data_IF_097385684742
#
_entry.id   IF_097385684742
#
_cell.length_a   1.000
_cell.length_b   1.000
_cell.length_c   1.000
_cell.angle_alpha   90.00
_cell.angle_beta   90.00
_cell.angle_gamma   90.00
#
_symmetry.space_group_name_H-M   'P 1'
#
loop_
_entity.id
_entity.type
_entity.pdbx_description
1 polymer ?
#
# COMPACT_ATOMS: atom_id res chain seq x y z
N UNK A 1 -18.62 -18.67 -2.13
CA UNK A 1 -17.39 -18.01 -1.88
C UNK A 1 -17.57 -17.26 -0.57
N UNK A 2 -18.03 -16.33 -0.04
CA UNK A 2 -18.28 -15.78 1.15
C UNK A 2 -18.34 -16.77 2.35
N UNK A 3 -19.19 -17.71 2.41
CA UNK A 3 -19.61 -19.09 3.30
C UNK A 3 -18.35 -19.90 3.37
N UNK A 4 -17.96 -20.27 2.84
CA UNK A 4 -16.28 -20.55 2.95
C UNK A 4 -15.35 -19.69 3.54
N UNK A 5 -15.07 -18.74 2.65
CA UNK A 5 -14.16 -18.02 3.91
C UNK A 5 -14.57 -17.47 5.52
N UNK A 6 -15.82 -17.35 5.28
CA UNK A 6 -16.49 -17.40 7.06
C UNK A 6 -16.36 -18.78 7.40
N UNK A 7 -16.17 -19.78 7.25
CA UNK A 7 -16.22 -20.99 8.03
C UNK A 7 -14.60 -21.46 7.91
N UNK A 8 -13.83 -21.36 7.14
CA UNK A 8 -12.17 -20.64 7.40
C UNK A 8 -11.32 -20.08 8.24
N UNK A 9 -12.49 -18.90 8.58
CA UNK A 9 -12.33 -17.94 9.59
C UNK A 9 -12.39 -18.07 11.01
N UNK A 10 -13.10 -18.81 10.90
CA UNK A 10 -13.83 -19.61 12.36
C UNK A 10 -12.86 -20.55 12.79
N UNK A 11 -12.41 -21.26 11.87
CA UNK A 11 -11.55 -22.45 12.22
C UNK A 11 -10.28 -21.78 12.77
N UNK A 12 -9.73 -21.06 11.69
CA UNK A 12 -8.54 -20.20 12.29
C UNK A 12 -8.44 -19.32 13.63
N UNK A 13 -9.94 -18.85 13.77
CA UNK A 13 -10.26 -17.45 15.29
C UNK A 13 -10.17 -19.08 16.14
N UNK A 14 -10.27 -20.29 15.89
CA UNK A 14 -10.94 -21.28 17.25
C UNK A 14 -9.36 -21.97 17.42
N UNK A 15 -8.68 -22.53 16.56
CA UNK A 15 -6.94 -22.85 16.27
C UNK A 15 -6.28 -21.38 17.32
N UNK A 16 -6.57 -20.24 17.12
CA UNK A 16 -5.79 -19.26 17.74
C UNK A 16 -6.05 -19.04 19.10
N UNK A 17 -7.35 -19.30 19.46
CA UNK A 17 -8.07 -19.39 21.06
C UNK A 17 -7.57 -20.23 21.62
N UNK A 18 -7.52 -21.37 20.66
CA UNK A 18 -6.66 -23.24 21.40
C UNK A 18 -5.42 -22.84 22.15
N UNK A 19 -4.51 -22.01 21.65
CA UNK A 19 -2.96 -21.46 21.95
C UNK A 19 -2.90 -21.20 22.99
N UNK A 20 -1.62 -21.48 24.17
CA UNK A 20 -0.95 -20.75 25.35
C UNK A 20 -1.21 -19.28 25.48
N UNK A 21 -1.64 -18.73 26.55
CA UNK A 21 -1.70 -17.38 26.87
C UNK A 21 -0.40 -16.84 26.56
N UNK A 22 0.42 -17.25 26.43
CA UNK A 22 1.56 -16.76 26.38
C UNK A 22 1.88 -16.63 24.63
N UNK A 23 1.57 -17.66 23.95
CA UNK A 23 1.78 -17.81 22.54
C UNK A 23 0.76 -17.02 21.93
N UNK A 24 -0.46 -16.57 22.38
CA UNK A 24 -1.42 -15.41 22.21
C UNK A 24 -0.38 -14.19 22.12
N UNK A 25 0.08 -13.77 22.94
CA UNK A 25 0.68 -12.53 23.51
C UNK A 25 1.93 -12.30 22.82
N UNK A 26 2.83 -13.10 21.97
CA UNK A 26 4.08 -13.21 21.87
C UNK A 26 3.37 -12.86 20.62
N UNK A 27 2.79 -13.62 19.76
CA UNK A 27 1.85 -13.40 18.39
C UNK A 27 0.80 -11.49 18.43
N UNK A 28 0.64 -11.20 19.58
CA UNK A 28 0.19 -9.81 19.97
C UNK A 28 1.46 -8.86 20.12
N UNK A 29 2.49 -9.34 20.31
CA UNK A 29 3.74 -8.12 20.33
C UNK A 29 4.15 -8.73 19.00
N UNK A 30 3.92 -9.32 18.07
CA UNK A 30 4.55 -9.64 16.85
C UNK A 30 3.83 -8.11 15.92
N UNK A 31 2.20 -8.57 15.95
CA UNK A 31 1.68 -8.02 15.27
C UNK A 31 1.62 -6.08 15.51
N UNK A 32 1.87 -6.24 16.63
CA UNK A 32 1.61 -4.96 17.39
C UNK A 32 2.91 -3.99 16.86
N UNK A 33 4.00 -4.68 17.47
CA UNK A 33 5.63 -4.09 17.41
C UNK A 33 6.20 -4.41 16.00
N UNK A 34 5.16 -5.24 15.30
CA UNK A 34 6.55 -5.58 14.24
C UNK A 34 7.85 -6.15 14.71
N UNK A 35 8.28 -7.00 16.14
CA UNK A 35 9.27 -7.51 16.02
C UNK A 35 9.95 -8.85 15.14
N UNK A 36 11.07 -8.99 14.62
CA UNK A 36 11.44 -9.88 14.20
C UNK A 36 11.79 -11.26 14.75
N UNK A 37 11.21 -11.47 16.07
CA UNK A 37 11.23 -12.24 16.91
C UNK A 37 10.04 -12.82 17.50
N UNK A 38 9.56 -13.75 16.54
CA UNK A 38 8.08 -14.88 16.48
C UNK A 38 8.42 -15.99 17.13
N UNK A 39 8.72 -16.42 18.34
CA UNK A 39 9.42 -17.92 18.84
C UNK A 39 7.87 -18.45 18.76
N UNK A 40 7.62 -19.29 17.42
CA UNK A 40 6.41 -20.38 17.19
C UNK A 40 6.87 -21.28 16.66
N UNK A 41 6.43 -22.73 16.96
CA UNK A 41 6.94 -23.72 16.09
C UNK A 41 6.62 -23.35 14.29
N UNK A 42 7.09 -24.15 13.85
CA UNK A 42 6.59 -24.35 11.98
C UNK A 42 5.32 -24.56 12.01
N UNK A 43 4.75 -25.35 12.66
CA UNK A 43 3.60 -26.11 12.21
C UNK A 43 2.53 -24.62 12.72
N UNK A 44 2.46 -24.18 13.83
CA UNK A 44 2.10 -22.71 14.52
C UNK A 44 2.26 -21.80 13.57
N UNK A 45 3.38 -21.74 12.45
CA UNK A 45 3.96 -19.84 11.62
C UNK A 45 3.00 -20.28 10.75
N UNK A 46 2.46 -21.76 9.96
CA UNK A 46 1.93 -22.17 8.50
C UNK A 46 0.43 -21.47 9.45
N UNK A 47 -0.28 -22.06 10.51
CA UNK A 47 -1.52 -21.62 10.53
C UNK A 47 -1.53 -20.24 11.22
N UNK A 48 -0.87 -19.65 11.92
CA UNK A 48 -0.72 -18.07 11.73
C UNK A 48 -1.09 -17.54 10.35
N UNK A 49 0.45 -17.62 9.54
CA UNK A 49 0.06 -17.41 8.18
C UNK A 49 -1.44 -17.62 7.30
N UNK A 50 -1.76 -18.63 7.52
CA UNK A 50 -3.71 -19.12 7.07
C UNK A 50 -4.85 -17.99 7.77
N UNK A 51 -4.19 -17.58 8.85
CA UNK A 51 -5.15 -16.16 9.13
C UNK A 51 -5.36 -14.90 8.90
N UNK A 52 -3.77 -14.30 8.59
CA UNK A 52 -3.26 -13.24 8.30
C UNK A 52 -3.49 -13.11 6.95
N UNK A 53 -3.72 -14.78 6.04
CA UNK A 53 -3.95 -14.49 4.67
C UNK A 53 -5.44 -14.38 4.34
N UNK A 54 -6.55 -14.71 5.41
CA UNK A 54 -7.60 -15.10 5.87
C UNK A 54 -7.81 -13.74 6.18
N UNK A 55 -7.76 -12.82 7.29
CA UNK A 55 -7.75 -11.37 7.13
C UNK A 55 -8.07 -10.80 6.10
N UNK A 56 -6.65 -10.73 5.56
CA UNK A 56 -6.51 -9.47 4.19
C UNK A 56 -7.05 -10.18 3.46
N UNK A 57 -7.94 -10.98 3.07
CA UNK A 57 -8.64 -11.30 2.02
C UNK A 57 -9.94 -10.84 2.36
N UNK A 58 -10.77 -11.05 3.76
CA UNK A 58 -11.55 -10.33 4.36
C UNK A 58 -11.52 -8.65 3.79
N UNK A 59 -10.61 -8.47 4.35
CA UNK A 59 -10.16 -6.62 4.34
C UNK A 59 -10.46 -6.32 2.80
N UNK A 60 -9.70 -7.15 1.72
CA UNK A 60 -10.01 -6.55 0.35
C UNK A 60 -11.15 -6.70 -0.19
N UNK A 61 -12.08 -8.03 0.40
CA UNK A 61 -13.32 -8.21 0.14
C UNK A 61 -14.55 -6.81 0.36
N UNK A 62 -14.44 -6.48 1.46
CA UNK A 62 -14.81 -5.97 2.04
C UNK A 62 -14.82 -4.08 1.88
N UNK A 63 -13.20 -3.97 1.42
CA UNK A 63 -13.16 -2.35 1.33
C UNK A 63 -12.75 -1.15 2.70
N UNK A 64 -11.85 -2.27 3.47
CA UNK A 64 -11.13 -1.02 4.21
C UNK A 64 -12.52 -0.58 5.24
N UNK A 65 -13.66 -1.32 5.40
CA UNK A 65 -14.43 -0.61 6.62
C UNK A 65 -13.84 -1.57 7.98
N UNK A 66 -13.07 -0.65 8.55
CA UNK A 66 -12.68 -1.46 10.13
C UNK A 66 -13.63 -1.96 10.58
N UNK A 67 -14.35 -0.56 11.21
CA UNK A 67 -15.81 -1.84 12.38
C UNK A 67 -16.79 -2.58 11.50
N UNK A 68 -16.64 -3.29 10.64
CA UNK A 68 -17.37 -4.30 10.51
C UNK A 68 -16.42 -5.61 10.07
N UNK A 69 -15.21 -5.08 9.41
CA UNK A 69 -14.23 -6.21 9.77
C UNK A 69 -13.78 -6.95 11.47
N UNK A 70 -13.03 -5.62 11.83
CA UNK A 70 -14.00 -5.81 13.63
C UNK A 70 -14.47 -6.70 13.81
N UNK A 71 -15.78 -6.54 14.08
CA UNK A 71 -16.86 -7.14 14.65
C UNK A 71 -17.59 -8.42 13.94
N UNK A 72 -16.83 -8.59 12.21
CA UNK A 72 -17.18 -9.61 12.60
C UNK A 72 -15.92 -11.18 12.67
N UNK A 73 -14.81 -10.38 12.78
CA UNK A 73 -13.51 -11.32 14.17
C UNK A 73 -13.95 -11.25 15.31
N UNK A 74 -14.74 -10.55 16.02
CA UNK A 74 -15.47 -10.90 17.22
C UNK A 74 -16.48 -11.77 17.25
N UNK A 75 -17.27 -11.77 16.27
CA UNK A 75 -18.26 -12.90 16.06
C UNK A 75 -17.74 -13.76 15.86
N UNK A 76 -16.81 -13.78 15.04
CA UNK A 76 -15.92 -15.32 14.92
C UNK A 76 -15.25 -15.48 16.46
N UNK A 77 -15.67 -14.86 17.09
CA UNK A 77 -14.58 -15.56 18.56
C UNK A 77 -13.43 -14.51 19.13
N UNK A 78 -12.90 -14.01 18.72
CA UNK A 78 -11.45 -13.65 18.83
C UNK A 78 -11.73 -12.45 19.70
N UNK A 79 -11.35 -11.96 21.04
CA UNK A 79 -11.35 -10.92 21.80
C UNK A 79 -10.81 -9.44 20.80
N UNK A 80 -11.55 -8.55 21.56
CA UNK A 80 -11.42 -7.24 21.06
C UNK A 80 -10.53 -6.51 20.61
N UNK A 81 -9.29 -7.04 20.97
CA UNK A 81 -7.98 -6.48 20.85
C UNK A 81 -7.03 -7.09 20.22
N UNK A 82 -7.39 -8.81 20.09
CA UNK A 82 -6.64 -9.08 19.17
C UNK A 82 -7.19 -9.59 17.55
N UNK A 83 -8.53 -8.82 18.08
CA UNK A 83 -9.32 -8.60 16.74
C UNK A 83 -8.69 -7.39 15.89
N UNK A 84 -8.82 -6.17 16.52
CA UNK A 84 -7.75 -4.83 16.51
C UNK A 84 -6.41 -4.81 16.22
N UNK A 85 -5.66 -5.74 16.15
CA UNK A 85 -4.72 -5.87 16.25
C UNK A 85 -4.38 -6.79 14.94
N UNK A 86 -4.89 -7.78 14.70
CA UNK A 86 -4.76 -8.39 13.39
C UNK A 86 -5.36 -7.27 12.39
N UNK A 87 -6.70 -6.76 12.50
CA UNK A 87 -6.80 -6.06 11.30
C UNK A 87 -5.86 -4.82 10.86
N UNK A 88 -5.14 -4.10 12.23
CA UNK A 88 -4.11 -3.14 11.69
C UNK A 88 -3.10 -3.74 11.21
N UNK A 89 -2.43 -5.29 11.31
CA UNK A 89 -1.42 -5.86 10.50
C UNK A 89 -2.08 -5.63 9.49
N UNK A 90 -3.17 -6.53 9.45
CA UNK A 90 -3.30 -7.22 7.47
C UNK A 90 -4.02 -5.87 6.86
N UNK A 91 -3.84 -4.68 7.33
CA UNK A 91 -4.82 -3.78 6.42
C UNK A 91 -3.54 -2.68 5.26
N UNK A 92 -2.29 -2.99 6.15
CA UNK A 92 -1.23 -2.49 5.64
C UNK A 92 -0.69 -3.28 4.54
N UNK A 93 -1.07 -4.75 4.38
CA UNK A 93 -0.63 -5.58 3.11
C UNK A 93 -1.85 -5.31 2.49
N UNK A 94 -2.95 -5.28 2.92
CA UNK A 94 -3.96 -4.81 2.05
C UNK A 94 -3.93 -4.15 1.00
N UNK A 95 -3.19 -2.76 1.37
CA UNK A 95 -3.33 -1.38 1.03
C UNK A 95 -3.23 -1.37 -0.16
N UNK A 96 -2.13 -1.56 -0.96
CA UNK A 96 -2.10 -1.90 -2.65
C UNK A 96 -3.00 -2.34 -3.08
N UNK A 97 -3.86 -3.83 -2.76
CA UNK A 97 -4.94 -4.32 -3.23
C UNK A 97 -6.49 -3.73 -2.81
N UNK A 98 -6.47 -2.73 -2.14
CA UNK A 98 -7.17 -1.57 -1.79
C UNK A 98 -7.45 -0.74 -2.76
N UNK A 99 -6.38 0.07 -3.29
CA UNK A 99 -5.69 1.62 -3.64
C UNK A 99 -5.72 0.69 -5.20
N UNK A 100 -5.85 -0.84 -5.70
CA UNK A 100 -5.80 -1.15 -6.95
C UNK A 100 -7.21 -1.03 -7.28
N UNK A 101 -8.59 -1.60 -6.54
CA UNK A 101 -9.30 -1.23 -6.85
C UNK A 101 -9.69 0.21 -7.18
N UNK A 102 -9.44 0.76 -6.43
CA UNK A 102 -9.81 2.22 -6.66
C UNK A 102 -9.56 2.63 -8.01
N UNK A 103 -8.51 2.30 -8.27
CA UNK A 103 -7.84 2.81 -10.08
C UNK A 103 -8.33 1.80 -11.23
N UNK A 104 -8.72 0.57 -10.44
CA UNK A 104 -9.88 -0.28 -11.60
C UNK A 104 -11.42 0.11 -11.10
N UNK A 105 -11.50 1.05 -10.92
CA UNK A 105 -13.51 1.36 -10.34
C UNK A 105 -13.58 3.18 -11.04
N UNK A 106 -12.36 3.82 -11.12
CA UNK A 106 -12.16 5.30 -11.53
C UNK A 106 -12.75 5.33 -13.19
N UNK A 107 -12.73 6.50 -13.53
CA UNK A 107 -13.33 6.80 -14.64
C UNK A 107 -12.52 6.80 -16.01
N UNK A 108 -11.90 6.07 -17.07
CA UNK A 108 -10.75 6.21 -17.90
C UNK A 108 -10.30 7.34 -17.80
N UNK A 109 -11.00 8.56 -18.15
CA UNK A 109 -10.54 10.34 -18.58
C UNK A 109 -9.84 10.90 -17.05
N UNK A 110 -10.38 10.15 -16.40
CA UNK A 110 -10.14 10.49 -14.91
C UNK A 110 -8.54 9.55 -14.31
N UNK A 111 -8.43 8.73 -14.82
CA UNK A 111 -7.31 7.66 -14.73
C UNK A 111 -6.10 8.44 -15.11
N UNK A 112 -6.65 8.59 -16.62
CA UNK A 112 -5.60 9.54 -17.51
C UNK A 112 -5.38 11.14 -16.94
N UNK A 113 -5.88 11.70 -16.34
CA UNK A 113 -5.63 12.85 -15.36
C UNK A 113 -4.72 12.77 -14.42
N UNK A 114 -5.13 11.45 -13.58
CA UNK A 114 -3.96 10.98 -12.80
C UNK A 114 -2.62 10.71 -13.02
N UNK A 115 -2.73 10.09 -14.15
CA UNK A 115 -1.06 9.17 -14.65
C UNK A 115 -0.67 10.96 -14.94
N UNK A 116 -1.62 11.83 -15.91
CA UNK A 116 -0.82 12.75 -16.31
C UNK A 116 0.16 13.74 -15.34
N UNK A 117 -1.20 13.75 -14.09
CA UNK A 117 -0.33 14.38 -12.69
C UNK A 117 0.58 13.99 -11.77
N UNK A 118 0.70 13.05 -12.02
CA UNK A 118 1.32 12.18 -11.26
C UNK A 118 2.94 12.35 -12.00
N UNK A 119 2.70 12.20 -13.61
CA UNK A 119 4.14 12.30 -14.27
C UNK A 119 4.41 13.10 -14.45
N UNK A 120 3.96 14.54 -14.38
CA UNK A 120 4.14 15.77 -14.27
C UNK A 120 4.42 16.16 -13.15
N UNK A 121 3.55 16.70 -12.47
CA UNK A 121 3.66 17.22 -11.12
C UNK A 121 4.58 16.46 -9.78
N UNK A 122 4.91 14.69 -9.76
CA UNK A 122 5.11 14.52 -9.02
C UNK A 122 6.79 13.95 -8.99
N UNK A 123 6.96 13.10 -10.30
CA UNK A 123 7.91 12.60 -11.23
C UNK A 123 8.75 13.30 -11.75
N UNK A 124 8.78 14.34 -13.03
CA UNK A 124 9.36 14.67 -13.88
C UNK A 124 9.42 17.15 -12.92
N UNK A 125 8.68 16.94 -12.45
CA UNK A 125 8.84 18.48 -11.76
C UNK A 125 8.85 18.54 -10.50
N UNK A 126 8.33 17.71 -9.79
CA UNK A 126 8.05 17.71 -8.46
C UNK A 126 7.42 19.19 -7.43
N UNK A 127 6.77 19.71 -8.32
CA UNK A 127 5.65 20.94 -8.04
C UNK A 127 3.97 19.94 -6.99
N UNK A 128 4.16 18.95 -6.51
CA UNK A 128 3.27 18.41 -5.40
C UNK A 128 2.69 19.67 -4.29
N UNK A 129 3.62 19.87 -4.42
CA UNK A 129 3.87 20.66 -2.67
C UNK A 129 3.10 22.43 -3.21
N UNK A 130 2.96 22.59 -4.19
CA UNK A 130 2.26 23.62 -5.19
C UNK A 130 0.62 23.05 -5.69
N UNK A 131 0.46 21.77 -4.96
CA UNK A 131 -0.84 21.74 -5.29
C UNK A 131 -1.77 21.71 -4.35
N UNK A 132 -3.17 22.07 -3.91
CA UNK A 132 -4.05 22.21 -3.28
C UNK A 132 -4.41 21.08 -3.27
N UNK A 133 -4.85 20.29 -2.51
CA UNK A 133 -5.02 18.77 -2.48
C UNK A 133 -6.82 18.77 -3.23
N UNK A 134 -7.40 19.24 -2.60
CA UNK A 134 -8.80 19.72 -3.24
C UNK A 134 -9.04 19.77 -4.71
N UNK A 135 -8.03 20.18 -5.02
CA UNK A 135 -8.29 20.60 -7.04
C UNK A 135 -7.71 19.75 -7.54
N UNK A 136 -6.82 19.08 -7.06
CA UNK A 136 -6.58 17.53 -7.31
C UNK A 136 -7.38 16.67 -7.08
N UNK A 137 -8.18 16.47 -5.61
CA UNK A 137 -9.61 15.95 -5.84
C UNK A 137 -10.72 15.95 -7.01
N UNK A 138 -11.17 17.35 -7.31
CA UNK A 138 -11.48 17.71 -8.76
C UNK A 138 -11.14 17.44 -9.75
N UNK A 139 -9.83 17.60 -10.23
CA UNK A 139 -9.26 17.13 -11.57
C UNK A 139 -9.77 15.62 -11.02
N UNK A 140 -9.33 14.55 -10.57
CA UNK A 140 -9.46 12.79 -10.16
C UNK A 140 -10.64 12.49 -10.38
N UNK A 141 -11.66 13.69 -9.66
CA UNK A 141 -13.35 13.23 -9.79
C UNK A 141 -13.57 12.52 -8.55
N UNK A 142 -12.92 13.08 -7.06
CA UNK A 142 -13.27 12.40 -6.20
C UNK A 142 -13.60 13.53 -5.06
N UNK A 143 -14.29 14.63 -5.25
CA UNK A 143 -14.57 15.63 -4.67
C UNK A 143 -15.61 15.81 -3.30
N UNK A 144 -15.77 14.12 -3.03
CA UNK A 144 -16.66 14.18 -2.13
C UNK A 144 -15.95 12.64 -1.41
N UNK A 145 -14.97 12.25 -1.96
CA UNK A 145 -14.23 11.26 -1.56
C UNK A 145 -12.89 10.88 -1.40
N UNK A 146 -12.20 11.97 -0.37
CA UNK A 146 -10.77 12.22 -0.25
C UNK A 146 -10.33 10.69 0.21
N UNK A 147 -10.41 9.64 0.61
CA UNK A 147 -10.24 8.59 0.94
C UNK A 147 -9.89 7.85 -0.17
N UNK A 148 -10.68 7.57 -1.55
CA UNK A 148 -10.31 7.28 -2.86
C UNK A 148 -8.89 8.24 -3.67
N UNK A 149 -9.47 9.59 -3.47
CA UNK A 149 -8.79 10.14 -3.94
C UNK A 149 -7.22 9.95 -2.93
N UNK A 150 -6.66 9.96 -2.35
CA UNK A 150 -5.15 9.50 -1.56
C UNK A 150 -4.89 7.98 -1.94
N UNK A 151 -6.22 7.27 -1.90
CA UNK A 151 -5.36 5.74 -2.41
C UNK A 151 -5.08 5.80 -4.16
N UNK A 152 -6.15 6.50 -4.50
CA UNK A 152 -5.33 6.37 -6.26
C UNK A 152 -4.20 7.20 -6.63
N UNK A 153 -3.38 8.30 -5.67
CA UNK A 153 -2.55 9.05 -5.81
C UNK A 153 -1.44 7.86 -5.14
N UNK A 154 -1.76 7.46 -4.04
CA UNK A 154 -0.65 6.40 -3.42
C UNK A 154 -0.28 5.44 -4.28
N UNK A 155 -0.95 4.94 -4.96
CA UNK A 155 -0.57 3.64 -5.76
C UNK A 155 -0.13 3.87 -7.15
N UNK A 156 -0.89 5.25 -7.86
CA UNK A 156 -0.06 5.53 -9.27
C UNK A 156 1.72 6.46 -8.48
N UNK A 157 1.45 6.87 -7.71
CA UNK A 157 2.74 7.27 -7.52
C UNK A 157 3.82 6.63 -7.29
N UNK A 158 3.29 5.15 -6.25
CA UNK A 158 4.14 4.36 -5.63
C UNK A 158 4.31 3.77 -7.20
N UNK A 159 3.99 3.11 -8.06
CA UNK A 159 4.31 2.13 -9.01
C UNK A 159 5.07 3.20 -10.71
N UNK A 160 5.11 4.66 -10.43
CA UNK A 160 5.92 5.51 -11.35
C UNK A 160 7.68 6.07 -10.56
N UNK A 161 7.02 6.34 -9.54
CA UNK A 161 8.44 6.25 -8.57
C UNK A 161 9.13 4.75 -9.12
N UNK A 162 8.67 3.55 -8.27
CA UNK A 162 9.47 2.52 -8.42
C UNK A 162 9.99 1.96 -9.99
N UNK A 163 9.20 2.75 -11.66
CA UNK A 163 9.78 2.89 -13.04
C UNK A 163 11.07 3.92 -12.69
N UNK A 164 10.74 4.88 -12.12
CA UNK A 164 11.87 6.48 -11.92
C UNK A 164 12.95 5.73 -11.32
N UNK A 165 12.93 5.40 -10.15
CA UNK A 165 14.05 4.44 -9.49
C UNK A 165 14.73 3.12 -10.01
N UNK A 166 14.28 2.60 -11.38
CA UNK A 166 14.44 1.45 -12.55
C UNK A 166 14.61 0.14 -10.95
N UNK A 167 13.42 -0.11 -10.36
CA UNK A 167 13.09 -1.37 -9.72
C UNK A 167 12.38 -1.90 -10.70
N UNK A 168 11.75 -1.69 -11.67
CA UNK A 168 10.48 -2.12 -12.28
C UNK A 168 10.68 -1.12 -13.64
N UNK A 169 10.94 -2.19 -14.92
CA UNK A 169 10.37 -1.55 -16.61
C UNK A 169 9.20 -1.79 -16.71
N UNK A 170 8.62 -1.08 -17.40
CA UNK A 170 7.31 -0.71 -17.83
C UNK A 170 6.53 -2.21 -18.13
N UNK A 171 7.22 -2.94 -18.99
CA UNK A 171 6.71 -4.65 -19.13
C UNK A 171 6.69 -4.72 -17.75
N UNK A 172 7.49 -5.38 -16.79
CA UNK A 172 7.19 -5.58 -15.22
C UNK A 172 5.98 -5.20 -15.01
N UNK A 173 6.34 -3.37 -14.80
CA UNK A 173 4.84 -2.97 -13.84
C UNK A 173 3.42 -3.44 -14.78
N UNK A 174 3.83 -3.91 -16.31
CA UNK A 174 2.46 -3.92 -17.05
C UNK A 174 2.02 -5.81 -16.63
N UNK A 175 3.23 -6.94 -15.93
CA UNK A 175 3.02 -8.04 -15.63
C UNK A 175 2.30 -8.09 -14.36
N UNK A 176 2.80 -7.03 -13.13
CA UNK A 176 2.06 -6.52 -11.78
C UNK A 176 1.06 -6.76 -12.25
N UNK A 177 0.50 -5.65 -12.42
CA UNK A 177 -1.08 -4.49 -12.87
C UNK A 177 -2.18 -5.90 -13.30
N UNK A 178 -1.64 -6.36 -13.95
CA UNK A 178 -2.47 -7.58 -14.58
C UNK A 178 -2.66 -8.42 -13.82
N UNK A 179 -1.37 -9.43 -13.47
CA UNK A 179 -1.46 -10.61 -12.47
C UNK A 179 -1.30 -10.32 -11.16
N UNK A 180 -1.08 -9.52 -10.22
CA UNK A 180 -0.61 -9.00 -8.82
C UNK A 180 -2.31 -7.99 -8.45
N UNK A 181 -2.36 -6.99 -9.52
CA UNK A 181 -3.58 -6.43 -9.24
C UNK A 181 -4.78 -6.28 -9.58
N UNK A 182 -4.76 -7.51 -10.59
CA UNK A 182 -6.04 -8.17 -11.42
C UNK A 182 -6.69 -6.84 -12.63
N UNK A 183 -5.76 -5.91 -12.74
CA UNK A 183 -6.15 -4.25 -13.65
C UNK A 183 -6.71 -5.12 -14.42
N UNK A 184 -7.89 -4.27 -15.64
CA UNK A 184 -7.96 -4.97 -16.87
C UNK A 184 -6.87 -4.37 -17.74
N UNK A 185 -6.66 -4.67 -19.02
CA UNK A 185 -5.83 -4.30 -20.10
C UNK A 185 -5.78 -2.58 -20.38
N UNK A 186 -7.53 -2.06 -20.99
CA UNK A 186 -7.87 -0.71 -21.19
C UNK A 186 -7.31 0.09 -20.11
N UNK A 187 -6.93 -0.10 -18.78
CA UNK A 187 -6.85 0.73 -17.52
C UNK A 187 -5.02 0.31 -17.43
N UNK A 188 -4.36 -0.71 -17.75
CA UNK A 188 -2.76 -0.99 -17.93
C UNK A 188 -2.63 0.12 -18.94
N UNK A 189 -3.13 0.00 -19.84
CA UNK A 189 -2.64 0.55 -21.45
C UNK A 189 -2.27 2.40 -20.71
N UNK A 190 -3.77 3.04 -20.04
CA UNK A 190 -3.23 4.48 -19.77
C UNK A 190 -2.53 4.43 -18.45
N UNK A 191 -2.05 3.45 -17.64
CA UNK A 191 -1.16 4.13 -16.68
C UNK A 191 0.42 3.50 -17.11
N UNK A 192 0.61 2.34 -18.12
CA UNK A 192 1.72 2.50 -18.50
C UNK A 192 2.16 3.19 -19.92
N UNK A 193 1.33 3.63 -20.96
CA UNK A 193 1.55 4.07 -21.73
C UNK A 193 2.80 5.28 -21.55
N UNK A 194 2.25 6.71 -20.33
CA UNK A 194 3.01 7.63 -20.29
C UNK A 194 4.25 7.72 -19.65
N UNK A 195 4.77 6.35 -19.49
CA UNK A 195 5.89 5.95 -19.04
C UNK A 195 6.94 5.88 -19.88
N UNK A 196 6.01 4.52 -20.83
CA UNK A 196 7.05 4.39 -21.81
C UNK A 196 7.28 5.58 -23.01
N UNK A 197 6.75 6.44 -23.38
CA UNK A 197 6.53 7.31 -24.33
C UNK A 197 7.54 8.64 -23.33
N UNK A 198 7.90 8.59 -21.93
CA UNK A 198 8.63 8.97 -21.06
C UNK A 198 9.75 8.73 -20.69
N UNK A 199 10.27 7.67 -21.04
CA UNK A 199 11.20 6.69 -20.31
C UNK A 199 12.71 7.75 -20.11
N UNK A 200 13.22 8.39 -21.27
CA UNK A 200 14.59 9.61 -21.02
C UNK A 200 14.18 10.65 -19.82
N UNK A 201 12.86 11.12 -20.11
CA UNK A 201 13.10 12.15 -19.43
C UNK A 201 12.87 12.19 -17.64
N UNK A 202 11.89 10.81 -17.39
CA UNK A 202 12.04 10.15 -16.02
C UNK A 202 13.10 10.29 -15.42
N UNK A 203 14.15 9.33 -16.39
CA UNK A 203 15.38 8.98 -15.77
C UNK A 203 15.98 10.20 -15.42
N UNK A 204 15.90 11.50 -16.30
CA UNK A 204 16.80 12.38 -15.99
C UNK A 204 16.98 13.29 -15.24
N UNK A 205 14.97 13.07 -14.85
CA UNK A 205 14.47 13.67 -13.88
C UNK A 205 14.93 13.40 -12.43
N UNK A 206 14.98 12.14 -12.84
CA UNK A 206 15.59 11.06 -10.91
C UNK A 206 16.56 11.39 -10.93
N UNK A 207 17.81 11.13 -12.02
CA UNK A 207 19.26 11.29 -11.16
C UNK A 207 19.37 12.92 -10.80
N UNK A 208 19.44 13.91 -11.92
CA UNK A 208 19.25 15.24 -11.33
C UNK A 208 18.45 15.54 -10.07
N UNK A 209 17.90 14.58 -9.88
CA UNK A 209 16.90 14.93 -8.34
C UNK A 209 18.18 13.78 -7.05
N UNK A 210 18.61 13.26 -7.53
CA UNK A 210 19.65 12.11 -6.66
C UNK A 210 20.80 13.46 -6.66
N UNK A 211 21.29 13.73 -7.56
CA UNK A 211 22.26 14.61 -7.37
C UNK A 211 22.13 15.99 -6.42
N UNK A 212 21.25 16.36 -6.35
CA UNK A 212 20.32 17.85 -6.07
C UNK A 212 20.37 16.94 -4.62
N UNK A 213 19.90 16.32 -4.16
CA UNK A 213 19.77 15.73 -2.50
C UNK A 213 21.42 15.43 -2.09
N UNK A 214 22.13 14.59 -3.04
CA UNK A 214 23.43 14.68 -2.28
C UNK A 214 24.47 15.62 -2.43
N UNK A 215 23.78 16.78 -2.94
CA UNK A 215 24.67 18.09 -2.96
C UNK A 215 24.12 19.03 -1.56
N UNK A 216 23.06 18.34 -0.88
CA UNK A 216 22.59 19.49 -0.06
C UNK A 216 22.58 18.36 0.91
N UNK A 217 22.88 17.24 1.10
CA UNK A 217 23.33 16.51 2.04
C UNK A 217 24.88 16.96 2.75
N UNK A 218 25.61 16.96 1.84
CA UNK A 218 26.83 16.97 1.47
C UNK A 218 26.98 18.72 2.28
N UNK A 219 26.35 19.53 1.64
CA UNK A 219 26.26 20.83 2.35
C UNK A 219 25.46 21.18 3.86
N UNK A 220 24.95 20.38 4.05
CA UNK A 220 24.45 20.15 5.62
C UNK A 220 25.44 19.64 6.43
N UNK A 221 26.43 18.91 6.07
CA UNK A 221 27.07 18.01 6.58
C UNK A 221 28.82 19.12 6.74
N UNK A 222 29.07 19.56 5.41
CA UNK A 222 30.17 20.80 5.47
C UNK A 222 29.73 21.72 6.80
N UNK A 223 28.40 22.49 6.61
CA UNK A 223 27.76 23.67 7.74
C UNK A 223 27.99 22.36 9.38
N UNK A 224 27.23 21.32 9.62
CA UNK A 224 27.33 20.47 10.87
C UNK A 224 29.44 20.47 11.21
N UNK A 225 30.07 20.05 10.51
CA UNK A 225 31.34 20.27 10.78
C UNK A 225 32.50 21.59 11.30
N UNK A 226 31.44 22.72 10.66
CA UNK A 226 31.62 24.49 11.29
C UNK A 226 30.94 24.82 12.32
N UNK A 227 30.15 24.10 13.24
CA UNK A 227 29.74 24.32 14.10
C UNK A 227 31.51 24.49 14.96
N UNK A 228 31.52 25.65 15.97
CA UNK A 228 32.58 25.32 17.33
C UNK A 228 31.89 24.69 18.09
N UNK A 229 32.81 23.56 18.60
CA UNK A 229 32.60 22.83 20.13
C UNK A 229 32.50 23.62 20.71
N UNK A 230 31.09 24.05 21.36
CA UNK A 230 30.71 24.47 22.89
C UNK A 230 31.11 23.90 24.40
#
# INVERSE_FOLDING_TARGET
MLAKTNKDINLLINWFNSLEPNDQVNILDYIHDKTDKLLLSDEYLDELSKLIDTIELIIIKNGDEEEKIVNLLIDSGLDKIFAKGFYNFCVETAAPYLDAKVISKMLKTNLEKLCSFVLNKIILFREYEETVFIDFMKLVGFQNDEKSARRSLRIIRILYSEVSNRKYSPETLKIKLEHKYKIKKDRIDIIVNPLIENIPEIYHANLLNQVNKLLSDISSFSAGLNEPLE
#
